data_IF_352166399608
#
_entry.id   IF_352166399608
#
_cell.length_a   1.000
_cell.length_b   1.000
_cell.length_c   1.000
_cell.angle_alpha   90.00
_cell.angle_beta   90.00
_cell.angle_gamma   90.00
#
_symmetry.space_group_name_H-M   'P 1'
#
loop_
_entity.id
_entity.type
_entity.pdbx_description
1 polymer ?
#
# COMPACT_ATOMS: atom_id res chain seq x y z
N UNK A 1 -8.50 21.09 13.34
CA UNK A 1 -8.20 20.71 14.83
C UNK A 1 -7.06 19.54 14.93
N UNK A 2 -6.32 19.97 15.35
CA UNK A 2 -5.38 18.85 16.33
C UNK A 2 -5.77 17.84 16.90
N UNK A 3 -6.97 16.96 16.70
CA UNK A 3 -7.76 15.46 17.73
C UNK A 3 -6.15 15.28 18.58
N UNK A 4 -6.55 15.37 19.85
CA UNK A 4 -5.57 14.74 20.36
C UNK A 4 -6.07 13.06 20.50
N UNK A 5 -5.46 12.09 19.88
CA UNK A 5 -6.05 10.62 19.75
C UNK A 5 -4.71 9.94 21.19
N UNK A 6 -6.14 9.12 21.42
CA UNK A 6 -5.41 8.21 22.91
C UNK A 6 -4.31 8.01 22.91
N UNK A 7 -3.41 7.99 24.10
CA UNK A 7 -2.31 7.44 24.11
C UNK A 7 -1.68 5.67 23.23
N UNK A 8 -3.03 5.19 23.29
CA UNK A 8 -3.35 3.57 23.11
C UNK A 8 -3.89 3.97 21.63
N UNK A 9 -4.50 4.35 20.85
CA UNK A 9 -4.55 3.84 19.37
C UNK A 9 -3.03 4.68 19.11
N UNK A 10 -2.81 5.62 19.36
CA UNK A 10 -1.35 5.79 18.73
C UNK A 10 -0.45 4.51 18.62
N UNK A 11 -0.31 4.31 19.91
CA UNK A 11 0.34 2.79 20.22
C UNK A 11 0.02 1.54 19.01
N UNK A 12 -0.62 1.14 19.38
CA UNK A 12 -1.42 0.57 18.33
C UNK A 12 -1.67 1.03 16.93
N UNK A 13 -1.45 1.78 16.55
CA UNK A 13 -1.32 2.34 14.98
C UNK A 13 -0.08 1.72 14.50
N UNK A 14 1.53 2.33 15.57
CA UNK A 14 2.96 2.59 15.64
C UNK A 14 3.11 0.57 15.29
N UNK A 15 2.67 -0.20 16.13
CA UNK A 15 2.26 -1.34 16.47
C UNK A 15 2.36 -1.91 15.22
N UNK A 16 1.12 -1.91 14.78
CA UNK A 16 0.39 -2.53 13.51
C UNK A 16 1.40 -2.25 11.93
N UNK A 17 1.86 -0.95 12.08
CA UNK A 17 2.12 -0.29 11.14
C UNK A 17 3.91 -1.32 10.69
N UNK A 18 4.83 -1.24 12.06
CA UNK A 18 5.66 -1.77 12.41
C UNK A 18 5.82 -3.61 12.07
N UNK A 19 4.47 -3.96 12.77
CA UNK A 19 4.08 -5.59 12.01
C UNK A 19 4.26 -5.66 10.73
N UNK A 20 3.16 -4.72 9.94
CA UNK A 20 3.26 -5.36 8.59
C UNK A 20 4.14 -4.75 7.85
N UNK A 21 4.71 -4.02 8.10
CA UNK A 21 6.61 -3.79 7.76
C UNK A 21 7.36 -5.04 7.67
N UNK A 22 7.68 -5.25 8.95
CA UNK A 22 8.45 -6.60 9.32
C UNK A 22 7.85 -7.95 8.62
N UNK A 23 6.73 -8.18 8.72
CA UNK A 23 6.23 -9.67 7.71
C UNK A 23 5.98 -9.12 6.29
N UNK A 24 5.93 -8.21 5.85
CA UNK A 24 5.91 -8.37 4.39
C UNK A 24 6.68 -7.09 3.63
N UNK A 25 7.26 -6.12 4.16
CA UNK A 25 8.57 -5.62 3.68
C UNK A 25 7.37 -4.09 2.91
N UNK A 26 6.22 -4.11 3.04
CA UNK A 26 5.23 -3.14 2.57
C UNK A 26 3.99 -3.25 3.64
N UNK A 27 3.59 -1.81 3.64
CA UNK A 27 2.46 -1.17 4.43
C UNK A 27 1.13 -1.06 3.25
N UNK A 28 0.25 -1.48 3.59
CA UNK A 28 -1.46 -1.58 2.78
C UNK A 28 -2.03 -0.73 3.98
N UNK A 29 -2.08 0.33 3.38
CA UNK A 29 -2.86 1.83 4.22
C UNK A 29 -4.38 1.39 4.52
N UNK A 30 -5.07 0.99 3.75
CA UNK A 30 -6.41 0.59 4.18
C UNK A 30 -6.52 -0.58 5.23
N UNK A 31 -5.53 -1.68 5.22
CA UNK A 31 -6.22 -3.19 5.13
C UNK A 31 -5.54 -2.82 7.21
N UNK A 32 -4.11 -1.83 7.11
CA UNK A 32 -3.37 -1.94 8.39
C UNK A 32 -4.81 -0.91 8.96
N UNK A 33 -4.89 0.01 8.65
CA UNK A 33 -5.98 0.78 9.27
C UNK A 33 -7.19 0.39 9.65
N UNK A 34 -8.06 -0.50 9.07
CA UNK A 34 -9.02 -1.76 9.15
C UNK A 34 -8.58 -2.10 10.42
N UNK A 35 -7.65 -3.14 10.87
CA UNK A 35 -7.00 -3.75 11.50
C UNK A 35 -6.95 -2.76 13.30
N UNK A 36 -6.74 -1.83 13.12
CA UNK A 36 -6.41 -0.36 14.21
C UNK A 36 -7.56 -0.40 14.51
N UNK A 37 -8.81 0.32 13.70
CA UNK A 37 -10.36 0.53 13.95
C UNK A 37 -11.06 -0.56 14.48
N UNK A 38 -10.60 -1.84 14.30
CA UNK A 38 -11.11 -2.91 14.40
C UNK A 38 -11.05 -2.98 16.09
N UNK A 39 -9.69 -2.72 16.33
CA UNK A 39 -9.57 -2.73 17.97
C UNK A 39 -9.28 -2.03 18.87
N UNK A 40 -10.06 -0.74 18.18
CA UNK A 40 -10.45 0.57 18.56
C UNK A 40 -11.67 1.55 18.86
N UNK A 41 -12.58 0.50 18.00
CA UNK A 41 -14.19 0.93 17.91
C UNK A 41 -14.95 1.74 19.13
N UNK A 42 -14.31 1.56 20.43
CA UNK A 42 -14.58 2.35 21.62
C UNK A 42 -14.45 4.07 21.46
N UNK A 43 -13.20 4.09 20.56
CA UNK A 43 -12.33 5.45 20.16
C UNK A 43 -13.59 6.41 19.01
N UNK A 44 -14.55 5.60 18.30
CA UNK A 44 -15.37 6.28 17.36
C UNK A 44 -14.59 6.90 16.30
N UNK A 45 -13.08 6.52 16.31
CA UNK A 45 -12.24 7.65 15.15
C UNK A 45 -12.46 7.11 13.39
N UNK A 46 -12.79 7.80 12.74
CA UNK A 46 -13.40 7.65 11.34
C UNK A 46 -12.37 6.79 11.03
N UNK A 47 -12.67 5.63 9.82
CA UNK A 47 -11.03 5.33 9.54
C UNK A 47 -9.93 6.25 8.49
N UNK A 48 -10.70 7.04 7.76
CA UNK A 48 -9.99 7.95 6.46
C UNK A 48 -8.73 8.80 8.10
N UNK A 49 -9.23 9.02 9.15
CA UNK A 49 -8.03 9.37 10.40
C UNK A 49 -6.97 8.66 10.43
N UNK A 50 -7.45 7.14 11.06
CA UNK A 50 -6.80 5.88 11.20
C UNK A 50 -6.01 5.95 10.03
N UNK A 51 -6.35 5.61 8.50
CA UNK A 51 -5.34 5.37 7.76
C UNK A 51 -4.46 7.03 7.33
N UNK A 52 -4.58 7.76 7.75
CA UNK A 52 -3.66 8.74 7.84
C UNK A 52 -2.91 9.06 8.89
N UNK A 53 -3.28 8.39 10.43
CA UNK A 53 -1.93 8.23 11.15
C UNK A 53 -1.07 7.20 10.87
N UNK A 54 -1.06 5.88 10.10
CA UNK A 54 -1.13 4.95 9.50
C UNK A 54 -0.15 5.25 8.24
N UNK A 55 -0.14 5.90 7.57
CA UNK A 55 0.76 6.61 6.55
C UNK A 55 1.77 7.52 7.50
N UNK A 56 1.20 8.17 8.42
CA UNK A 56 2.49 9.30 8.69
C UNK A 56 3.57 8.20 9.47
N UNK A 57 2.79 7.08 10.39
CA UNK A 57 3.65 6.47 10.61
C UNK A 57 4.45 5.68 9.82
N UNK A 58 3.91 5.02 8.78
CA UNK A 58 5.14 4.29 8.05
C UNK A 58 6.16 5.08 7.09
N UNK A 59 5.58 6.19 6.94
CA UNK A 59 6.22 7.50 6.21
C UNK A 59 7.58 7.36 7.02
N UNK A 60 7.53 7.82 8.91
CA UNK A 60 8.06 8.19 9.32
C UNK A 60 9.39 6.82 9.55
N UNK A 61 9.01 5.09 9.70
CA UNK A 61 9.47 4.39 9.43
C UNK A 61 10.30 3.90 8.05
N UNK A 62 9.97 5.20 7.26
CA UNK A 62 10.90 5.01 5.74
C UNK A 62 9.88 3.22 5.19
N UNK A 63 8.92 2.60 5.38
CA UNK A 63 8.39 1.36 5.01
C UNK A 63 7.88 1.77 3.63
N UNK A 64 8.03 1.01 2.74
CA UNK A 64 7.42 0.99 1.31
C UNK A 64 5.71 0.89 1.81
N UNK A 65 5.01 1.34 0.98
CA UNK A 65 3.41 1.64 1.00
C UNK A 65 2.48 1.65 0.03
N UNK A 66 2.00 0.47 0.24
CA UNK A 66 0.52 0.24 -0.59
C UNK A 66 -0.61 0.67 -0.15
N UNK A 67 -1.13 1.74 -1.27
CA UNK A 67 -2.75 1.92 -1.64
C UNK A 67 -3.08 0.95 -2.31
N UNK A 68 -4.59 0.49 -1.47
CA UNK A 68 -5.38 -0.55 -2.51
C UNK A 68 -5.28 0.00 -3.86
N UNK A 69 -5.52 -1.01 -4.68
CA UNK A 69 -4.92 -0.62 -6.25
C UNK A 69 -6.09 -0.58 -6.84
N UNK A 70 -7.58 -0.86 -6.04
CA UNK A 70 -8.72 -1.60 -6.88
C UNK A 70 -10.41 -0.96 -6.51
N UNK A 71 -10.02 0.63 -6.77
CA UNK A 71 -11.32 0.95 -6.22
C UNK A 71 -12.09 1.05 -7.69
N UNK A 72 -11.56 0.80 -9.06
CA UNK A 72 -11.86 0.92 -10.22
C UNK A 72 -11.37 -0.42 -11.11
N UNK A 73 -11.85 -1.47 -10.47
CA UNK A 73 -11.97 -2.16 -11.74
C UNK A 73 -11.57 -3.00 -12.66
N UNK A 74 -9.83 -2.69 -12.48
CA UNK A 74 -9.20 -3.08 -13.48
C UNK A 74 -7.92 -3.77 -12.88
N UNK A 75 -8.41 -5.27 -12.50
CA UNK A 75 -7.95 -6.26 -12.35
C UNK A 75 -7.36 -6.52 -13.88
N UNK A 76 -6.33 -6.32 -14.68
CA UNK A 76 -5.81 -6.84 -15.72
C UNK A 76 -5.30 -8.49 -15.64
N UNK A 77 -6.78 -8.80 -15.16
CA UNK A 77 -6.46 -10.54 -15.16
C UNK A 77 -5.82 -10.87 -16.95
N UNK A 78 -4.18 -10.67 -16.76
CA UNK A 78 -3.47 -10.96 -17.51
C UNK A 78 -3.95 -12.41 -17.56
N UNK A 79 -5.03 -13.04 -18.40
CA UNK A 79 -5.06 -14.37 -19.26
C UNK A 79 -4.36 -14.66 -19.85
N UNK A 80 -2.69 -15.02 -19.82
CA UNK A 80 -2.00 -15.20 -20.59
C UNK A 80 -2.14 -16.95 -21.12
N UNK A 81 -3.15 -16.90 -21.87
CA UNK A 81 -3.95 -18.42 -22.55
C UNK A 81 -2.92 -18.68 -23.74
N UNK A 82 -1.17 -18.70 -23.64
CA UNK A 82 -0.09 -19.52 -24.40
C UNK A 82 -0.87 -20.31 -24.86
N UNK A 83 -1.55 -20.96 -26.45
CA UNK A 83 -1.31 -22.45 -26.96
C UNK A 83 -1.90 -21.58 -28.21
N UNK A 84 -0.93 -21.58 -29.36
CA UNK A 84 -0.90 -22.27 -30.89
C UNK A 84 -0.31 -21.10 -31.47
N UNK A 85 0.75 -20.83 -32.05
CA UNK A 85 1.33 -20.53 -33.44
C UNK A 85 1.42 -19.22 -33.97
N UNK A 86 3.04 -18.69 -33.70
CA UNK A 86 3.81 -17.50 -34.56
C UNK A 86 2.92 -17.00 -35.88
N UNK A 87 2.78 -16.06 -36.46
CA UNK A 87 4.20 -15.54 -37.16
C UNK A 87 4.17 -13.99 -37.40
N UNK A 88 5.33 -13.34 -36.43
CA UNK A 88 5.62 -12.36 -37.36
C UNK A 88 5.10 -10.17 -37.11
N UNK A 89 5.55 -10.45 -36.25
CA UNK A 89 6.14 -8.86 -36.26
C UNK A 89 7.42 -8.50 -34.95
N UNK A 90 8.57 -8.37 -35.30
CA UNK A 90 9.84 -8.15 -35.02
C UNK A 90 10.37 -7.40 -33.97
N UNK A 91 10.87 -7.02 -32.96
CA UNK A 91 11.14 -6.71 -31.57
C UNK A 91 11.42 -5.61 -31.72
N UNK A 92 10.59 -3.84 -31.31
CA UNK A 92 10.77 -3.07 -30.91
C UNK A 92 11.51 -2.96 -29.56
N UNK A 93 13.14 -2.98 -30.34
CA UNK A 93 13.89 -2.62 -29.05
C UNK A 93 14.15 -1.32 -28.36
N UNK A 94 13.52 -1.38 -27.06
CA UNK A 94 13.76 -0.35 -26.16
C UNK A 94 15.44 0.47 -26.33
N UNK A 95 15.59 0.74 -27.14
CA UNK A 95 17.30 2.01 -27.62
C UNK A 95 17.09 2.64 -25.83
N UNK A 96 18.19 2.17 -24.96
CA UNK A 96 18.81 3.37 -24.41
C UNK A 96 19.15 4.70 -25.07
N UNK A 97 19.17 5.71 -24.58
CA UNK A 97 20.13 6.85 -24.75
C UNK A 97 21.39 6.79 -24.24
N UNK A 98 22.27 6.15 -24.75
CA UNK A 98 23.37 6.34 -24.22
C UNK A 98 23.66 7.79 -23.86
N UNK A 99 24.88 8.00 -22.62
CA UNK A 99 25.47 9.22 -21.98
C UNK A 99 25.92 9.69 -23.23
N UNK A 100 25.84 11.41 -23.27
CA UNK A 100 26.52 12.23 -24.04
C UNK A 100 27.87 13.15 -22.71
N UNK A 101 28.83 12.69 -23.36
CA UNK A 101 30.39 12.87 -22.83
C UNK A 101 30.38 14.80 -22.83
#
# INVERSE_FOLDING_TARGET
MRYEYSAQLREDVHSAVQRAFQTAGIVNITATAEQVRVRNLAENVALEDIEYLVLKAAQLLGAAIEFDALGNGLALSGNDDVDGEEPAISPHVFSQPASIQ
#
